data_IF_530407479854
#
_entry.id   IF_530407479854
#
_cell.length_a   1.000
_cell.length_b   1.000
_cell.length_c   1.000
_cell.angle_alpha   90.00
_cell.angle_beta   90.00
_cell.angle_gamma   90.00
#
_symmetry.space_group_name_H-M   'P 1'
#
loop_
_entity.id
_entity.type
_entity.pdbx_description
1 polymer ?
#
# COMPACT_ATOMS: atom_id res chain seq x y z
N UNK A 1 20.40 12.81 -5.16
CA UNK A 1 19.36 11.98 -5.93
C UNK A 1 18.34 11.30 -4.89
N UNK A 2 17.13 12.20 -4.82
CA UNK A 2 16.34 10.69 -3.77
C UNK A 2 16.00 9.74 -4.20
N UNK A 3 16.16 8.68 -3.35
CA UNK A 3 16.36 7.20 -4.00
C UNK A 3 15.02 6.46 -4.10
N UNK A 4 14.27 6.50 -4.94
CA UNK A 4 12.84 6.16 -5.14
C UNK A 4 12.90 4.76 -4.50
N UNK A 5 11.97 4.22 -3.79
CA UNK A 5 12.28 2.75 -3.39
C UNK A 5 10.52 2.69 -3.80
N UNK A 6 10.24 1.22 -4.53
CA UNK A 6 9.60 0.54 -4.79
C UNK A 6 8.82 -0.58 -4.14
N UNK A 7 7.57 -0.32 -3.24
CA UNK A 7 6.87 -1.67 -2.73
C UNK A 7 5.47 -2.19 -3.42
N UNK A 8 5.42 -3.93 -3.28
CA UNK A 8 4.17 -3.55 -3.77
C UNK A 8 3.71 -4.01 -2.60
N UNK A 9 2.43 -3.85 -2.36
CA UNK A 9 1.49 -4.21 -1.05
C UNK A 9 0.35 -4.92 -1.86
N UNK A 10 0.18 -6.54 -0.73
CA UNK A 10 -1.19 -6.83 -1.33
C UNK A 10 -2.12 -6.63 0.01
N UNK A 11 -3.27 -5.91 -0.26
CA UNK A 11 -4.74 -5.77 0.44
C UNK A 11 -4.91 -7.26 0.64
N UNK A 12 -5.43 -7.29 2.08
CA UNK A 12 -5.99 -8.29 3.05
C UNK A 12 -7.36 -8.57 3.18
N UNK A 13 -7.67 -8.67 4.19
CA UNK A 13 -9.40 -8.57 4.36
C UNK A 13 -9.76 -7.17 4.69
N UNK A 14 -10.64 -6.74 3.71
CA UNK A 14 -11.44 -5.92 3.69
C UNK A 14 -12.70 -5.70 3.00
N UNK A 15 -13.53 -4.86 3.87
CA UNK A 15 -14.91 -4.41 3.25
C UNK A 15 -14.96 -3.14 2.47
N UNK A 16 -14.06 -2.42 2.61
CA UNK A 16 -13.53 -1.43 1.50
C UNK A 16 -12.91 -1.68 0.40
N UNK A 17 -13.68 -0.44 -0.50
CA UNK A 17 -13.22 -0.35 -2.12
C UNK A 17 -11.71 0.32 -2.27
N UNK A 18 -10.73 -0.88 -3.48
CA UNK A 18 -9.27 -0.22 -3.21
C UNK A 18 -9.54 1.23 -3.70
N UNK A 19 -10.57 1.48 -4.08
CA UNK A 19 -10.69 3.27 -4.53
C UNK A 19 -10.20 3.93 -2.67
N UNK A 20 -10.58 3.66 -2.19
CA UNK A 20 -11.02 4.30 -0.58
C UNK A 20 -9.78 3.84 -0.48
N UNK A 21 -8.92 2.94 0.16
CA UNK A 21 -7.68 2.27 0.54
C UNK A 21 -7.07 3.06 -0.35
N UNK A 22 -6.55 3.02 -1.59
CA UNK A 22 -5.72 4.35 -2.58
C UNK A 22 -6.01 5.54 -1.67
N UNK A 23 -6.83 6.10 -1.56
CA UNK A 23 -6.91 7.02 -1.13
C UNK A 23 -6.90 7.58 0.63
N UNK A 24 -6.90 6.88 1.42
CA UNK A 24 -6.40 6.64 2.93
C UNK A 24 -5.23 6.50 2.51
N UNK A 25 -4.31 5.82 2.06
CA UNK A 25 -2.79 5.46 1.78
C UNK A 25 -2.46 6.52 1.28
N UNK A 26 -2.85 7.99 0.36
CA UNK A 26 -2.42 9.16 0.09
C UNK A 26 -2.80 10.01 1.00
N UNK A 27 -3.79 9.68 1.99
CA UNK A 27 -3.66 11.15 3.11
C UNK A 27 -3.10 10.62 4.28
N UNK A 28 -1.77 9.63 4.11
CA UNK A 28 -0.90 9.03 5.20
C UNK A 28 0.47 9.84 5.31
N UNK A 29 1.07 10.25 6.30
CA UNK A 29 2.37 10.76 6.18
C UNK A 29 2.93 9.88 6.03
N UNK A 30 3.26 8.91 5.12
CA UNK A 30 4.03 8.30 4.38
C UNK A 30 4.31 8.98 2.94
N UNK A 31 6.15 8.72 2.99
CA UNK A 31 6.50 9.44 1.66
C UNK A 31 6.54 8.69 0.82
N UNK A 32 5.58 8.30 0.24
CA UNK A 32 4.36 7.91 -0.72
C UNK A 32 4.38 8.90 -1.88
N UNK A 33 5.07 8.94 -3.01
CA UNK A 33 5.06 9.61 -4.23
C UNK A 33 4.05 9.45 -5.32
N UNK A 34 4.03 8.10 -5.57
CA UNK A 34 3.23 7.30 -6.48
C UNK A 34 2.66 5.99 -6.05
N UNK A 35 1.28 5.65 -6.11
CA UNK A 35 0.11 4.59 -6.12
C UNK A 35 0.12 4.30 -7.72
N UNK A 36 0.27 3.28 -7.62
CA UNK A 36 -0.14 1.90 -8.70
C UNK A 36 -1.15 1.16 -8.83
N UNK A 37 -2.51 0.66 -8.99
CA UNK A 37 -2.91 -0.09 -8.87
C UNK A 37 -2.68 -1.29 -9.68
N UNK A 38 -2.42 -2.70 -9.40
CA UNK A 38 -1.46 -3.16 -10.61
C UNK A 38 -2.48 -4.80 -10.75
N UNK A 39 -3.23 -5.38 -9.90
CA UNK A 39 -4.79 -5.70 -10.10
C UNK A 39 -5.82 -5.35 -8.77
N UNK A 40 -6.50 -5.20 -9.69
CA UNK A 40 -7.95 -5.04 -8.65
C UNK A 40 -9.16 -5.75 -9.71
N UNK A 41 -10.29 -6.62 -9.03
CA UNK A 41 -11.25 -7.31 -10.03
C UNK A 41 -12.09 -5.52 -9.87
N UNK A 42 -12.86 -5.86 -10.95
CA UNK A 42 -13.60 -4.11 -10.92
C UNK A 42 -14.84 -4.52 -9.97
N UNK A 43 -15.22 -5.24 -9.37
CA UNK A 43 -16.53 -5.05 -8.60
C UNK A 43 -16.43 -6.07 -7.51
N UNK A 44 -15.16 -6.27 -6.96
CA UNK A 44 -14.89 -6.81 -5.71
C UNK A 44 -13.89 -5.47 -4.45
N UNK A 45 -14.74 -5.86 -3.23
CA UNK A 45 -13.99 -5.59 -1.98
C UNK A 45 -12.13 -5.23 -2.41
N UNK A 46 -11.46 -4.31 -1.51
CA UNK A 46 -10.15 -4.57 -2.40
C UNK A 46 -9.38 -5.45 -1.35
N UNK A 47 -10.02 -7.01 -0.62
CA UNK A 47 -9.20 -7.88 -0.50
C UNK A 47 -8.89 -8.46 -1.71
N UNK A 48 -7.64 -9.05 -1.38
CA UNK A 48 -6.52 -9.67 -2.81
C UNK A 48 -6.23 -8.62 -3.85
N UNK A 49 -6.62 -7.34 -3.68
CA UNK A 49 -5.86 -6.33 -4.53
C UNK A 49 -4.07 -6.22 -4.35
N UNK A 50 -3.85 -5.82 -5.08
CA UNK A 50 -2.19 -5.62 -5.28
C UNK A 50 -2.16 -4.24 -6.13
N UNK A 51 -1.54 -3.00 -5.13
CA UNK A 51 -0.61 -1.91 -4.77
C UNK A 51 0.52 -2.07 -5.01
N UNK A 52 0.88 -1.11 -6.19
CA UNK A 52 2.60 -0.68 -6.23
C UNK A 52 2.45 0.88 -5.43
N UNK A 53 3.13 0.93 -4.46
CA UNK A 53 3.81 1.82 -3.99
C UNK A 53 5.39 2.75 -3.88
N UNK A 54 5.40 3.84 -4.51
CA UNK A 54 6.47 4.44 -4.24
C UNK A 54 7.15 5.29 -3.57
N UNK A 55 8.71 4.96 -2.71
CA UNK A 55 8.70 6.18 -1.22
C UNK A 55 9.12 6.99 -2.03
N UNK A 56 9.70 8.46 -1.42
CA UNK A 56 11.19 8.82 -1.82
C UNK A 56 12.13 8.47 -0.76
N UNK A 57 11.84 7.66 0.54
CA UNK A 57 12.74 7.39 1.29
C UNK A 57 12.65 6.03 0.91
N UNK A 58 15.05 6.15 1.22
CA UNK A 58 15.48 4.89 1.03
C UNK A 58 15.36 3.98 2.86
N UNK A 59 15.35 4.72 3.77
CA UNK A 59 14.82 4.22 5.00
C UNK A 59 13.77 3.60 5.30
N UNK A 60 12.58 3.21 4.24
CA UNK A 60 11.32 2.65 4.61
C UNK A 60 11.90 1.09 4.62
N UNK A 61 11.67 0.13 5.68
CA UNK A 61 11.50 -1.35 5.75
C UNK A 61 10.26 -1.82 4.62
N UNK A 62 10.48 -2.65 4.34
CA UNK A 62 8.87 -3.71 4.20
C UNK A 62 7.82 -3.86 5.27
N UNK A 63 8.82 -4.73 6.81
CA UNK A 63 8.15 -4.30 7.73
C UNK A 63 7.31 -3.20 8.29
N UNK A 64 7.99 -2.14 8.25
CA UNK A 64 7.37 -0.86 9.06
C UNK A 64 6.41 -0.17 8.20
N UNK A 65 6.69 -0.39 6.64
CA UNK A 65 5.38 -0.02 5.69
C UNK A 65 4.13 -0.74 5.85
N UNK A 66 4.73 -2.01 6.15
CA UNK A 66 3.18 -2.82 6.81
C UNK A 66 2.83 -2.63 7.69
N UNK A 67 3.31 -2.22 8.49
CA UNK A 67 2.95 -1.96 10.23
C UNK A 67 2.07 -0.46 9.87
N UNK A 68 2.87 1.06 9.33
CA UNK A 68 2.29 1.83 9.17
C UNK A 68 0.37 2.03 8.38
N UNK A 69 1.24 0.78 7.17
CA UNK A 69 -0.32 0.92 6.32
C UNK A 69 -1.29 0.52 7.46
N UNK A 70 -1.01 -0.66 8.23
CA UNK A 70 -2.11 -1.82 9.75
C UNK A 70 -2.44 -0.37 10.10
N UNK A 71 -1.37 0.06 10.98
CA UNK A 71 -1.76 1.04 11.84
C UNK A 71 -3.02 2.28 11.46
N UNK A 72 -2.72 2.81 10.22
CA UNK A 72 -3.62 4.06 9.22
C UNK A 72 -4.72 3.48 8.97
N UNK A 73 -4.81 2.23 8.40
CA UNK A 73 -6.41 0.78 8.10
C UNK A 73 -6.51 0.95 9.43
N UNK A 74 -6.58 0.78 10.72
CA UNK A 74 -7.11 0.31 11.83
C UNK A 74 -7.93 -0.69 11.31
N UNK A 75 -9.34 -0.45 11.83
CA UNK A 75 -10.14 -1.86 11.90
C UNK A 75 -10.88 -1.70 9.98
N UNK A 76 -10.67 -0.97 9.27
CA UNK A 76 -11.14 -0.82 7.57
C UNK A 76 -10.55 -2.05 7.08
N UNK A 77 -8.93 -1.73 6.85
CA UNK A 77 -8.10 -2.64 5.96
C UNK A 77 -7.03 -3.39 6.59
N UNK A 78 -6.65 -4.87 6.30
CA UNK A 78 -5.46 -4.75 6.84
C UNK A 78 -4.47 -5.63 5.37
N UNK A 79 -3.12 -5.15 5.46
CA UNK A 79 -2.02 -5.54 4.69
C UNK A 79 -1.70 -6.69 4.89
N UNK A 80 -1.98 -7.98 3.35
CA UNK A 80 -1.64 -9.14 4.19
C UNK A 80 -0.18 -9.75 3.68
N UNK A 81 0.69 -8.52 2.78
CA UNK A 81 2.18 -8.73 2.40
C UNK A 81 2.80 -7.53 2.19
N UNK A 82 3.36 -7.35 2.18
CA UNK A 82 4.81 -5.73 1.43
C UNK A 82 6.14 -6.99 0.98
N UNK A 83 5.90 -6.83 -0.16
CA UNK A 83 7.22 -6.89 -0.58
C UNK A 83 8.25 -5.50 -1.62
N UNK A 84 9.47 -5.26 -1.24
CA UNK A 84 10.12 -4.42 -2.08
C UNK A 84 10.36 -5.04 -3.51
N UNK A 85 9.82 -4.03 -4.34
CA UNK A 85 9.77 -4.56 -5.80
C UNK A 85 11.67 -3.99 -6.17
N UNK A 86 12.61 -4.70 -5.96
CA UNK A 86 13.79 -4.34 -6.41
C UNK A 86 13.72 -4.72 -7.72
N UNK A 87 13.75 -3.69 -8.64
CA UNK A 87 13.69 -2.91 -10.09
C UNK A 87 15.05 -2.40 -10.67
#
# INVERSE_FOLDING_TARGET
>A
MAKQEQFQVQIGDTERNIEEIIDSIRKSDLPITQIKQTSASPNQTGRGATLTLQTASDTLSQEDLKRQLNEQGGCMYQIESVTKSTK
#
